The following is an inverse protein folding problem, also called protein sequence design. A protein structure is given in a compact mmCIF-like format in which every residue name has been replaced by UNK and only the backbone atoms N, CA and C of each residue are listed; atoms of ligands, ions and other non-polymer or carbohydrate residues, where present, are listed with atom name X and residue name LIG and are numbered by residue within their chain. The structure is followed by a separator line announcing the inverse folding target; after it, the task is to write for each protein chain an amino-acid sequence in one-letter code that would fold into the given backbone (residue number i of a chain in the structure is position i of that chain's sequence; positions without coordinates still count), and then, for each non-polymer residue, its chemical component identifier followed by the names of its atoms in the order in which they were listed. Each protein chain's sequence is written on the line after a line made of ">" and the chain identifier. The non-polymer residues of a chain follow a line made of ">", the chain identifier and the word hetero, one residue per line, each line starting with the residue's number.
data_IF_671056922267
#
_entry.id   IF_671056922267
#
_cell.length_a   1.000
_cell.length_b   1.000
_cell.length_c   1.000
_cell.angle_alpha   90.00
_cell.angle_beta   90.00
_cell.angle_gamma   90.00
#
_symmetry.space_group_name_H-M   'P 1'
#
loop_
_entity.id
_entity.type
_entity.pdbx_description
1 polymer ?
#
# COMPACT_ATOMS: atom_id res chain seq x y z
N UNK A 1 -3.72 47.26 -42.23
CA UNK A 1 -3.91 47.09 -40.35
C UNK A 1 -3.31 45.66 -40.33
N UNK A 2 -2.48 46.36 -38.87
CA UNK A 2 -0.92 45.22 -39.12
C UNK A 2 -2.11 44.01 -37.78
N UNK A 3 -2.01 42.73 -37.90
CA UNK A 3 -2.94 42.25 -37.00
C UNK A 3 -1.52 41.60 -36.12
N UNK A 4 -1.84 41.50 -34.85
CA UNK A 4 -0.87 41.51 -33.72
C UNK A 4 -1.63 40.06 -33.69
N UNK A 5 -0.32 38.99 -33.90
CA UNK A 5 -0.14 37.65 -33.70
C UNK A 5 0.24 37.09 -31.68
N UNK A 6 -0.86 37.20 -30.85
CA UNK A 6 -0.40 37.30 -29.52
C UNK A 6 0.05 35.45 -29.37
N UNK A 7 1.04 34.88 -28.87
CA UNK A 7 1.27 33.21 -28.69
C UNK A 7 0.91 32.78 -27.53
N UNK A 8 -0.40 32.06 -27.91
CA UNK A 8 -0.68 31.26 -26.51
C UNK A 8 0.05 30.23 -26.14
N UNK A 9 1.13 30.80 -24.81
CA UNK A 9 1.56 29.95 -24.44
C UNK A 9 0.98 28.59 -23.46
N UNK A 10 0.62 27.87 -24.36
CA UNK A 10 0.24 26.30 -23.95
C UNK A 10 0.62 25.56 -22.46
N UNK A 11 1.23 25.54 -21.29
CA UNK A 11 1.88 25.17 -20.43
C UNK A 11 0.85 24.04 -20.35
N UNK A 12 1.48 22.87 -21.30
CA UNK A 12 1.50 21.46 -20.99
C UNK A 12 1.36 21.02 -19.63
N UNK A 13 0.94 20.84 -18.79
CA UNK A 13 0.39 20.51 -17.38
C UNK A 13 0.86 19.19 -17.52
N UNK A 14 1.94 18.33 -18.09
CA UNK A 14 2.39 17.52 -17.56
C UNK A 14 1.56 16.03 -16.28
N UNK A 15 0.40 15.40 -16.26
CA UNK A 15 0.01 14.89 -15.29
C UNK A 15 1.32 14.34 -14.41
N UNK A 16 1.58 15.01 -13.20
CA UNK A 16 2.73 14.02 -12.11
C UNK A 16 1.82 13.05 -11.49
N UNK A 17 1.45 12.17 -12.08
CA UNK A 17 1.00 11.13 -11.47
C UNK A 17 1.41 10.56 -10.08
N UNK A 18 1.77 11.41 -9.21
CA UNK A 18 2.24 11.56 -7.67
C UNK A 18 1.02 10.61 -7.46
N UNK A 19 1.76 8.92 -7.40
CA UNK A 19 1.59 7.66 -6.53
C UNK A 19 1.47 8.40 -5.02
N UNK A 20 0.65 8.26 -4.06
CA UNK A 20 0.82 8.83 -2.61
C UNK A 20 1.47 7.60 -2.23
N UNK A 21 2.90 8.05 -1.65
CA UNK A 21 3.54 6.90 -0.52
C UNK A 21 2.99 7.03 0.40
N UNK A 22 3.38 5.49 1.06
CA UNK A 22 3.13 5.58 2.37
C UNK A 22 3.80 5.72 3.55
N UNK A 23 3.85 6.27 4.24
CA UNK A 23 5.00 7.07 5.67
C UNK A 23 5.36 6.03 6.76
N UNK A 24 5.93 5.67 7.09
CA UNK A 24 6.44 4.99 7.85
C UNK A 24 6.36 4.99 9.69
N UNK A 25 5.93 6.40 9.65
CA UNK A 25 5.42 6.33 10.81
C UNK A 25 3.88 6.74 11.41
N UNK A 26 2.70 6.23 10.08
CA UNK A 26 1.76 6.11 10.41
C UNK A 26 0.51 5.53 9.35
N UNK A 27 -0.01 4.56 8.89
CA UNK A 27 -1.01 4.42 8.27
C UNK A 27 -1.32 5.40 6.84
N UNK A 28 -1.52 5.35 5.85
CA UNK A 28 -2.22 6.38 5.16
C UNK A 28 -3.76 6.75 5.45
N UNK A 29 -4.43 7.48 5.75
CA UNK A 29 -5.45 7.89 5.97
C UNK A 29 -6.67 8.04 4.59
N UNK A 30 -7.35 6.66 4.11
CA UNK A 30 -8.22 6.77 2.74
C UNK A 30 -9.27 7.97 2.69
N UNK A 31 -8.93 8.52 1.60
CA UNK A 31 -10.19 9.71 0.91
C UNK A 31 -10.53 9.47 -0.36
N UNK A 32 -12.43 9.47 -0.72
CA UNK A 32 -12.93 8.71 -1.31
C UNK A 32 -12.31 9.95 -2.86
N UNK A 33 -12.14 11.60 -1.99
CA UNK A 33 -11.87 12.31 -3.27
C UNK A 33 -10.60 12.24 -3.44
N UNK A 34 -9.59 12.22 -2.83
CA UNK A 34 -7.87 12.00 -2.79
C UNK A 34 -7.53 10.73 -3.97
N UNK A 35 -7.97 9.62 -3.14
CA UNK A 35 -7.59 8.47 -3.20
C UNK A 35 -8.46 7.78 -4.60
N UNK A 36 -9.57 8.17 -5.02
CA UNK A 36 -10.30 6.99 -5.67
C UNK A 36 -10.73 7.71 -6.87
N UNK A 37 -9.44 7.94 -7.87
CA UNK A 37 -9.72 8.57 -9.01
C UNK A 37 -9.94 7.80 -10.46
N UNK A 38 -9.76 6.56 -10.41
CA UNK A 38 -9.82 5.44 -11.29
C UNK A 38 -11.56 5.47 -11.89
N UNK A 39 -11.71 5.12 -13.06
CA UNK A 39 -13.39 5.03 -13.16
C UNK A 39 -13.80 3.65 -13.14
N UNK A 40 -14.98 3.52 -12.61
CA UNK A 40 -15.30 2.38 -11.79
C UNK A 40 -15.50 1.05 -13.05
N UNK A 41 -15.35 -0.06 -11.80
CA UNK A 41 -15.44 -1.52 -13.19
C UNK A 41 -17.02 -1.70 -12.95
N UNK A 42 -17.59 -1.48 -13.91
CA UNK A 42 -19.47 -1.59 -13.99
C UNK A 42 -19.37 -3.20 -13.65
N UNK A 43 -18.73 -4.28 -14.21
CA UNK A 43 -18.78 -5.66 -14.42
C UNK A 43 -18.29 -6.18 -12.96
N UNK A 44 -17.62 -5.75 -12.52
CA UNK A 44 -17.35 -6.02 -10.87
C UNK A 44 -18.08 -6.28 -9.61
N UNK A 45 -18.41 -7.11 -9.17
CA UNK A 45 -19.48 -7.20 -7.84
C UNK A 45 -19.40 -6.12 -6.85
N UNK A 46 -18.28 -5.29 -6.80
CA UNK A 46 -17.41 -4.76 -5.82
C UNK A 46 -17.84 -3.39 -5.74
N UNK A 47 -18.12 -2.54 -4.97
CA UNK A 47 -18.45 -1.33 -4.59
C UNK A 47 -17.00 -0.11 -4.75
N UNK A 48 -15.65 -0.81 -4.25
CA UNK A 48 -14.75 -0.11 -4.53
C UNK A 48 -13.90 -1.43 -4.85
N UNK A 49 -12.53 -0.52 -5.13
CA UNK A 49 -11.28 -1.23 -4.95
C UNK A 49 -10.23 -0.39 -4.50
N UNK A 50 -9.31 -0.56 -3.89
CA UNK A 50 -7.91 0.35 -3.48
C UNK A 50 -6.79 -0.61 -4.13
N UNK A 51 -5.94 0.24 -5.11
CA UNK A 51 -4.88 -0.38 -6.15
C UNK A 51 -3.92 -0.07 -5.42
N UNK A 52 -3.44 -1.00 -4.57
CA UNK A 52 -2.23 -0.72 -3.81
C UNK A 52 -0.50 -1.42 -4.74
N UNK A 53 -0.16 -1.30 -4.16
CA UNK A 53 1.68 -1.69 -4.62
C UNK A 53 2.87 -1.35 -3.58
N UNK A 54 3.14 -2.93 -3.40
CA UNK A 54 4.42 -2.52 -2.57
C UNK A 54 5.41 -2.84 -3.15
N UNK A 55 6.69 -2.20 -3.37
CA UNK A 55 7.33 -2.53 -3.79
C UNK A 55 9.19 -2.42 -2.94
N UNK A 56 9.91 -3.24 -3.51
CA UNK A 56 11.57 -3.43 -2.52
C UNK A 56 12.45 -3.14 -3.84
N UNK A 57 13.68 -2.09 -3.32
CA UNK A 57 15.04 -2.06 -4.10
C UNK A 57 15.92 -1.90 -3.45
N UNK A 58 17.30 -2.48 -3.64
CA UNK A 58 18.36 -2.67 -3.33
C UNK A 58 19.80 -2.11 -3.69
N UNK A 59 20.80 -1.41 -2.95
CA UNK A 59 22.01 -1.50 -3.80
C UNK A 59 22.98 -2.37 -2.97
N UNK A 60 23.64 -2.92 -4.07
CA UNK A 60 24.92 -4.02 -3.15
C UNK A 60 25.88 -3.68 -3.46
N UNK A 61 27.11 -3.50 -2.19
CA UNK A 61 28.18 -3.29 -1.86
C UNK A 61 29.43 -4.72 -1.36
N UNK A 62 30.36 -4.88 -2.54
CA UNK A 62 30.64 -6.88 -1.94
C UNK A 62 31.93 -6.55 -1.67
N UNK A 63 31.93 -6.50 -0.77
CA UNK A 63 34.00 -6.16 -0.10
C UNK A 63 34.49 -7.51 1.45
N UNK A 64 35.90 -7.90 0.80
CA UNK A 64 36.36 -9.15 1.68
C UNK A 64 35.12 -10.03 1.86
N UNK A 65 34.70 -10.45 1.21
CA UNK A 65 33.55 -11.80 1.33
C UNK A 65 32.85 -11.22 2.39
N UNK A 66 32.24 -9.98 2.45
CA UNK A 66 31.02 -9.50 2.64
C UNK A 66 30.10 -8.72 1.77
N UNK A 67 28.63 -8.50 2.20
CA UNK A 67 28.07 -8.12 1.03
C UNK A 67 27.22 -7.13 2.25
N UNK A 68 27.13 -5.72 1.71
CA UNK A 68 26.47 -4.58 2.34
C UNK A 68 24.70 -4.54 1.44
N UNK A 69 24.39 -4.51 1.61
CA UNK A 69 22.59 -4.08 1.20
C UNK A 69 22.10 -2.65 1.82
N UNK A 70 21.89 -1.82 1.14
CA UNK A 70 20.92 -0.44 1.31
C UNK A 70 19.84 -0.67 0.91
N UNK A 71 18.51 -1.30 1.55
CA UNK A 71 17.40 -1.72 0.94
C UNK A 71 16.33 -0.31 1.22
N UNK A 72 15.36 -0.43 0.08
CA UNK A 72 14.55 0.78 0.24
C UNK A 72 13.03 -0.18 -0.24
N UNK A 73 12.11 -0.28 0.73
CA UNK A 73 10.63 -0.47 0.61
C UNK A 73 9.88 0.71 0.28
N UNK A 74 8.76 0.47 -0.19
CA UNK A 74 7.89 1.14 -0.35
C UNK A 74 6.27 0.64 -0.62
N UNK A 75 5.57 1.19 0.01
CA UNK A 75 3.81 1.13 -0.61
C UNK A 75 3.51 1.97 -1.45
N UNK A 76 2.92 2.01 -2.16
CA UNK A 76 1.62 3.52 -2.71
C UNK A 76 0.46 3.18 -3.18
N UNK A 77 -0.12 3.76 -3.06
CA UNK A 77 -1.73 3.73 -3.29
C UNK A 77 -1.78 4.45 -5.39
N UNK A 78 -2.28 3.51 -5.88
CA UNK A 78 -2.17 3.88 -7.45
C UNK A 78 -4.07 4.42 -7.80
N UNK A 79 -4.02 5.49 -7.21
CA UNK A 79 -5.46 6.65 -7.18
C UNK A 79 -6.53 6.35 -8.91
N UNK A 80 -5.30 6.37 -10.02
CA UNK A 80 -6.13 6.11 -10.99
C UNK A 80 -6.46 4.62 -11.53
N UNK A 81 -5.87 3.93 -10.96
CA UNK A 81 -6.22 2.15 -10.67
C UNK A 81 -7.12 2.03 -9.71
N UNK A 82 -7.52 3.01 -8.43
CA UNK A 82 -8.57 2.64 -7.47
C UNK A 82 -9.84 3.68 -7.85
N UNK A 83 -10.62 3.04 -7.48
CA UNK A 83 -12.48 3.34 -7.96
C UNK A 83 -13.17 3.16 -6.81
N UNK A 84 -14.79 3.78 -7.27
CA UNK A 84 -15.66 3.78 -6.45
C UNK A 84 -16.97 3.91 -7.07
N UNK A 85 -17.95 2.61 -6.95
CA UNK A 85 -19.32 3.04 -7.78
C UNK A 85 -20.12 4.17 -6.38
N UNK A 86 -20.17 5.11 -7.12
CA UNK A 86 -20.68 6.40 -6.52
C UNK A 86 -22.40 6.00 -6.31
N UNK A 87 -23.19 5.39 -7.59
CA UNK A 87 -24.47 4.93 -7.20
C UNK A 87 -24.88 4.02 -6.37
N UNK A 88 -24.20 3.21 -6.06
CA UNK A 88 -23.65 1.94 -5.14
C UNK A 88 -24.17 2.46 -3.82
N UNK A 89 -23.23 3.86 -3.39
CA UNK A 89 -22.62 4.06 -1.90
C UNK A 89 -23.69 5.90 -2.03
N UNK A 90 -24.49 5.67 -1.70
CA UNK A 90 -25.32 7.00 -2.17
C UNK A 90 -25.98 7.09 -0.33
N UNK A 91 -26.12 6.23 0.06
CA UNK A 91 -26.50 6.21 1.91
C UNK A 91 -24.89 6.87 2.42
N UNK A 92 -24.78 7.70 3.10
CA UNK A 92 -23.81 7.93 4.14
C UNK A 92 -23.25 6.63 4.87
N UNK A 93 -24.16 5.62 6.00
CA UNK A 93 -23.56 5.01 6.17
C UNK A 93 -22.78 3.79 5.75
N UNK A 94 -23.50 3.36 4.76
CA UNK A 94 -22.83 2.73 3.38
C UNK A 94 -20.94 3.02 2.93
N UNK A 95 -21.48 4.52 2.59
CA UNK A 95 -20.20 5.20 2.45
C UNK A 95 -19.43 5.34 3.20
N UNK A 96 -19.30 4.95 4.46
CA UNK A 96 -18.75 5.49 5.38
C UNK A 96 -17.87 4.14 6.23
N UNK A 97 -18.40 2.94 6.01
CA UNK A 97 -18.82 1.57 6.59
C UNK A 97 -17.95 0.87 5.04
N UNK A 98 -17.81 1.11 3.47
CA UNK A 98 -16.73 0.99 2.68
C UNK A 98 -15.71 1.35 2.47
N UNK A 99 -15.91 2.74 3.52
CA UNK A 99 -14.49 3.58 3.47
C UNK A 99 -13.53 3.11 4.34
N UNK A 100 -13.96 2.34 5.60
CA UNK A 100 -13.87 1.78 6.54
C UNK A 100 -13.08 0.41 6.18
N UNK A 101 -14.07 -0.60 5.27
CA UNK A 101 -12.92 -1.75 4.91
C UNK A 101 -12.31 -1.69 4.07
N UNK A 102 -12.05 -0.26 2.77
CA UNK A 102 -11.01 -0.11 2.04
C UNK A 102 -9.27 0.48 3.05
N UNK A 103 -10.02 1.44 4.11
CA UNK A 103 -9.05 1.64 5.45
C UNK A 103 -8.47 0.14 5.51
N UNK A 104 -8.69 -0.72 6.11
CA UNK A 104 -8.65 -1.78 6.63
C UNK A 104 -7.09 -2.75 5.40
N UNK A 105 -7.75 -2.41 4.01
CA UNK A 105 -6.62 -3.11 3.58
C UNK A 105 -5.52 -2.08 2.94
N UNK A 106 -5.55 -0.50 3.18
CA UNK A 106 -4.14 -0.05 3.82
C UNK A 106 -4.07 0.05 4.77
N UNK A 107 -4.26 -0.68 5.78
CA UNK A 107 -3.37 -1.17 7.44
C UNK A 107 -2.92 -2.41 7.12
N UNK A 108 -3.25 -3.22 6.21
CA UNK A 108 -2.72 -4.20 6.45
C UNK A 108 -1.30 -4.12 5.18
N UNK A 109 -1.55 -3.10 4.08
CA UNK A 109 -0.25 -2.68 3.25
C UNK A 109 1.00 -2.11 3.79
N UNK A 110 0.30 -1.70 5.32
CA UNK A 110 0.88 -0.71 6.05
C UNK A 110 1.79 -1.23 7.42
N UNK A 111 1.05 -2.79 8.09
CA UNK A 111 1.90 -3.88 8.69
C UNK A 111 2.61 -4.51 7.60
N UNK A 112 2.46 -4.77 6.18
CA UNK A 112 3.10 -5.17 5.37
C UNK A 112 4.37 -4.70 5.36
N UNK A 113 4.48 -3.37 5.31
CA UNK A 113 6.00 -2.32 4.89
C UNK A 113 6.43 -2.48 6.15
N UNK A 114 6.25 -2.72 7.77
CA UNK A 114 6.47 -2.66 8.64
C UNK A 114 8.15 -3.88 8.98
N UNK A 115 7.11 -4.95 8.34
CA UNK A 115 7.68 -6.22 8.57
C UNK A 115 8.63 -6.20 7.32
N UNK A 116 8.51 -5.81 6.72
CA UNK A 116 9.47 -5.75 5.29
C UNK A 116 10.46 -5.11 5.49
N UNK A 117 10.69 -3.75 6.19
CA UNK A 117 11.17 -3.14 6.89
C UNK A 117 12.62 -3.92 7.66
N UNK A 118 11.48 -4.31 8.53
CA UNK A 118 11.95 -5.23 9.81
C UNK A 118 12.80 -6.47 9.35
N UNK A 119 12.29 -7.34 8.21
CA UNK A 119 12.89 -8.67 8.01
C UNK A 119 14.07 -8.76 6.68
N UNK A 120 13.83 -7.56 5.87
CA UNK A 120 14.65 -7.28 4.59
C UNK A 120 15.87 -6.55 4.74
N UNK A 121 15.89 -5.10 5.92
CA UNK A 121 16.80 -4.82 6.62
C UNK A 121 17.90 -5.24 7.81
N UNK A 122 17.41 -6.02 8.68
CA UNK A 122 17.65 -6.56 9.78
C UNK A 122 18.20 -8.12 9.49
N UNK A 123 19.04 -8.57 8.47
CA UNK A 123 19.76 -9.43 8.09
C UNK A 123 20.96 -9.88 7.24
N UNK A 124 22.17 -10.40 8.09
CA UNK A 124 23.34 -10.63 7.14
C UNK A 124 23.04 -11.39 6.16
N UNK A 125 23.67 -10.67 4.75
CA UNK A 125 22.87 -11.84 3.51
C UNK A 125 24.33 -12.12 3.40
N UNK A 126 24.28 -13.64 2.36
CA UNK A 126 25.66 -14.49 2.18
C UNK A 126 25.87 -13.54 0.74
N UNK A 127 27.33 -13.63 0.48
CA UNK A 127 27.94 -12.68 -0.93
C UNK A 127 27.71 -13.63 -2.13
N UNK A 128 27.25 -14.92 -1.56
CA UNK A 128 26.94 -15.91 -2.90
C UNK A 128 25.38 -15.62 -3.36
N UNK A 129 24.91 -15.55 -2.82
CA UNK A 129 23.68 -15.69 -2.81
C UNK A 129 22.16 -14.63 -2.01
N UNK A 130 22.81 -13.69 -1.97
CA UNK A 130 21.85 -12.82 -1.38
C UNK A 130 20.78 -11.87 -2.57
N UNK A 131 21.10 -12.14 -3.37
CA UNK A 131 19.58 -11.80 -4.51
C UNK A 131 18.99 -12.50 -4.68
N UNK A 132 19.02 -14.00 -4.19
CA UNK A 132 18.37 -15.28 -4.29
C UNK A 132 17.24 -14.63 -3.17
N UNK A 133 17.94 -14.65 -1.56
CA UNK A 133 18.04 -14.53 -0.64
C UNK A 133 16.59 -13.36 -0.28
N UNK A 134 16.99 -12.25 -1.06
CA UNK A 134 16.60 -11.20 -0.51
C UNK A 134 14.85 -11.62 -1.52
N UNK A 135 14.84 -11.71 -2.24
CA UNK A 135 13.82 -12.36 -3.32
C UNK A 135 12.85 -13.21 -2.84
N UNK A 136 13.50 -14.36 -2.41
CA UNK A 136 12.72 -15.59 -1.62
C UNK A 136 11.84 -14.80 -0.53
N UNK A 137 12.68 -14.09 0.04
CA UNK A 137 11.96 -13.25 1.38
C UNK A 137 10.94 -12.41 1.66
N UNK A 138 11.32 -11.42 0.36
CA UNK A 138 10.18 -11.03 -0.14
C UNK A 138 9.14 -11.27 -0.86
N UNK A 139 9.20 -12.34 -1.54
CA UNK A 139 7.79 -13.18 -2.06
C UNK A 139 7.36 -14.08 -0.80
N UNK A 140 8.02 -14.36 0.20
CA UNK A 140 7.67 -15.11 1.13
C UNK A 140 6.47 -13.92 2.20
N UNK A 141 6.82 -12.62 2.41
CA UNK A 141 6.10 -11.51 2.78
C UNK A 141 5.11 -11.19 2.09
N UNK A 142 4.98 -10.83 0.57
CA UNK A 142 4.35 -10.99 -0.32
C UNK A 142 2.92 -12.17 -0.18
N UNK A 143 3.46 -12.96 -0.25
CA UNK A 143 2.48 -14.27 0.27
C UNK A 143 1.54 -14.48 1.28
N UNK A 144 2.28 -14.18 2.12
CA UNK A 144 1.63 -13.98 3.30
C UNK A 144 0.64 -12.84 3.60
N UNK A 145 0.69 -11.67 2.96
CA UNK A 145 -0.34 -10.66 3.45
C UNK A 145 -0.94 -10.97 2.60
N UNK A 146 -0.69 -11.39 0.66
CA UNK A 146 -1.67 -11.57 0.12
C UNK A 146 -2.66 -12.44 0.46
N UNK A 147 -2.62 -13.44 1.56
CA UNK A 147 -3.32 -14.27 2.07
C UNK A 147 -3.79 -13.83 3.33
N UNK A 148 -3.62 -12.43 4.07
CA UNK A 148 -4.20 -11.84 4.72
C UNK A 148 -5.35 -11.26 4.05
N UNK A 149 -4.81 -10.46 3.08
CA UNK A 149 -5.83 -9.31 2.79
C UNK A 149 -7.54 -10.76 1.96
N UNK A 150 -6.74 -11.09 1.17
CA UNK A 150 -8.22 -12.30 1.35
C UNK A 150 -8.70 -12.86 2.18
N UNK A 151 -8.30 -13.58 3.61
CA UNK A 151 -8.94 -13.54 4.33
C UNK A 151 -9.68 -12.51 4.92
N UNK A 152 -8.95 -11.05 5.12
CA UNK A 152 -9.75 -9.96 5.77
C UNK A 152 -11.10 -9.84 4.73
N UNK A 153 -10.74 -9.65 3.58
CA UNK A 153 -11.94 -9.83 2.50
C UNK A 153 -13.48 -10.70 2.41
N UNK A 154 -12.72 -12.24 2.67
CA UNK A 154 -13.59 -13.40 2.72
C UNK A 154 -14.06 -13.44 4.08
N UNK A 155 -13.37 -12.66 5.91
CA UNK A 155 -14.32 -13.08 6.90
C UNK A 155 -14.90 -11.87 6.97
N UNK A 156 -15.11 -10.56 6.54
CA UNK A 156 -15.29 -9.16 6.62
C UNK A 156 -16.62 -9.33 5.55
N UNK A 157 -16.54 -10.47 4.75
CA UNK A 157 -17.50 -10.35 3.46
C UNK A 157 -17.63 -8.85 2.76
N UNK A 158 -16.19 -8.77 2.39
CA UNK A 158 -16.17 -7.41 1.74
C UNK A 158 -17.05 -6.34 2.54
N UNK A 159 -16.44 -6.44 3.62
CA UNK A 159 -17.06 -5.00 4.66
C UNK A 159 -18.56 -4.66 5.21
N UNK A 160 -19.38 -6.40 4.77
CA UNK A 160 -20.72 -6.06 5.25
C UNK A 160 -20.75 -6.61 6.21
N UNK A 161 -20.21 -7.32 6.83
CA UNK A 161 -19.86 -7.60 8.03
C UNK A 161 -18.93 -7.13 9.23
N UNK A 162 -19.74 -6.22 9.85
CA UNK A 162 -19.32 -5.17 10.58
C UNK A 162 -18.36 -5.70 12.40
N UNK A 163 -19.66 -6.86 12.33
CA UNK A 163 -18.70 -7.85 13.62
C UNK A 163 -17.25 -8.54 12.97
N UNK A 164 -17.03 -9.23 12.09
CA UNK A 164 -15.92 -9.61 11.63
C UNK A 164 -15.16 -8.46 10.95
N UNK A 165 -15.66 -7.11 10.85
CA UNK A 165 -14.27 -5.72 10.44
C UNK A 165 -13.69 -5.47 11.81
N UNK A 166 -15.05 -5.09 12.83
CA UNK A 166 -14.50 -4.66 14.17
C UNK A 166 -13.21 -5.88 14.63
N UNK A 167 -13.45 -7.23 14.39
CA UNK A 167 -12.22 -8.07 14.79
C UNK A 167 -11.30 -7.84 14.17
N UNK A 168 -11.11 -7.22 12.97
CA UNK A 168 -9.86 -7.13 11.85
C UNK A 168 -9.15 -5.66 12.43
N UNK A 169 -10.04 -4.88 13.13
CA UNK A 169 -9.66 -3.47 13.13
C UNK A 169 -8.47 -4.02 14.38
N UNK A 170 -8.98 -4.65 15.69
CA UNK A 170 -8.07 -5.35 16.63
C UNK A 170 -7.19 -5.98 15.87
N UNK A 171 -6.84 -6.92 15.45
CA UNK A 171 -5.87 -7.60 14.64
C UNK A 171 -5.14 -7.09 13.41
N UNK A 172 -5.46 -6.13 13.08
CA UNK A 172 -4.87 -4.72 12.31
C UNK A 172 -3.91 -4.17 13.47
N UNK A 173 -4.31 -3.60 14.08
CA UNK A 173 -4.09 -2.79 15.24
C UNK A 173 -2.94 -3.37 16.03
N UNK A 174 -3.29 -4.66 16.64
CA UNK A 174 -2.30 -5.76 17.31
C UNK A 174 -0.90 -5.74 16.63
N UNK A 175 -0.90 -5.92 15.16
CA UNK A 175 0.02 -6.07 14.34
C UNK A 175 0.61 -4.97 13.78
N UNK A 176 0.35 -3.83 13.82
CA UNK A 176 0.92 -2.83 14.25
C UNK A 176 1.51 -2.26 15.11
N UNK A 177 1.23 -2.78 16.48
CA UNK A 177 2.02 -2.49 17.51
C UNK A 177 3.30 -3.72 17.28
N UNK A 178 2.49 -4.91 17.85
CA UNK A 178 3.51 -5.87 17.27
C UNK A 178 4.97 -5.43 16.61
N UNK A 179 4.26 -5.33 14.97
CA UNK A 179 5.80 -4.92 14.48
C UNK A 179 6.60 -3.25 14.90
N UNK A 180 5.89 -1.92 15.22
CA UNK A 180 6.47 -1.00 15.37
C UNK A 180 7.39 -1.80 16.65
N UNK A 181 6.97 -2.52 18.07
CA UNK A 181 7.87 -2.68 18.58
C UNK A 181 8.66 -3.44 18.51
N UNK A 182 9.09 -4.13 17.83
CA UNK A 182 10.05 -5.12 16.61
C UNK A 182 11.01 -4.14 16.49
N UNK A 183 10.48 -3.65 15.45
CA UNK A 183 11.26 -2.92 14.66
C UNK A 183 11.96 -1.41 15.78
N UNK A 184 11.67 -1.47 16.85
CA UNK A 184 12.18 -0.31 17.88
C UNK A 184 13.18 -0.92 18.49
N UNK A 185 13.15 -2.83 18.80
CA UNK A 185 14.29 -3.16 19.12
C UNK A 185 15.69 -3.00 18.75
N UNK A 186 15.04 -3.54 17.02
CA UNK A 186 16.53 -3.49 16.54
C UNK A 186 17.33 -2.09 16.21
N UNK A 187 17.27 -0.87 16.89
CA UNK A 187 17.55 0.34 16.62
C UNK A 187 18.27 1.00 18.38
N UNK A 188 17.97 -0.11 18.94
CA UNK A 188 18.90 -0.16 20.63
C UNK A 188 19.58 -0.89 20.28
#
# INVERSE_FOLDING_TARGET
>A
MKKLIIPLLFLLALPCTFAFKQDLNQPVQLDWETHFKGKADTRSPFFALTAMTWKYSYESTVYRNRVVIKLKNDVSIDKTRSWVKWDKIKDPEIRESLLHHEQGHANIQYVLLLEAERVLKNRNYSVNNYKAQISELANQISSFFDTMQRNYDDETEHGSNHKMQARWDEIIQDKIEESRAAMAELQK
#
